data_IF_148233186468
#
_entry.id   IF_148233186468
#
_cell.length_a   1.000
_cell.length_b   1.000
_cell.length_c   1.000
_cell.angle_alpha   90.00
_cell.angle_beta   90.00
_cell.angle_gamma   90.00
#
_symmetry.space_group_name_H-M   'P 1'
#
loop_
_entity.id
_entity.type
_entity.pdbx_description
1 polymer ?
#
# COMPACT_ATOMS: atom_id res chain seq x y z
N UNK A 1 -23.08 20.54 11.79
CA UNK A 1 -22.04 19.91 11.22
C UNK A 1 -21.76 19.48 10.10
N UNK A 2 -21.24 20.59 8.95
CA UNK A 2 -20.99 19.91 7.64
C UNK A 2 -19.78 18.89 7.51
N UNK A 3 -20.14 17.90 7.17
CA UNK A 3 -19.54 16.50 6.36
C UNK A 3 -18.63 17.50 5.38
N UNK A 4 -17.32 17.38 5.95
CA UNK A 4 -16.39 17.16 5.11
C UNK A 4 -16.37 16.67 3.64
N UNK A 5 -16.35 16.73 2.66
CA UNK A 5 -16.46 15.48 1.37
C UNK A 5 -15.33 15.22 2.03
N UNK A 6 -15.26 13.71 1.85
CA UNK A 6 -14.19 12.54 1.90
C UNK A 6 -13.55 13.62 0.56
N UNK A 7 -11.68 13.96 0.67
CA UNK A 7 -11.65 14.32 -0.11
C UNK A 7 -10.87 12.89 -1.06
N UNK A 8 -11.88 13.46 -2.25
CA UNK A 8 -11.55 12.58 -3.12
C UNK A 8 -10.22 12.80 -3.69
N UNK A 9 -9.20 11.88 -3.31
CA UNK A 9 -7.74 11.83 -4.12
C UNK A 9 -7.90 11.99 -5.15
N UNK A 10 -7.69 12.89 -5.44
CA UNK A 10 -7.53 13.76 -6.85
C UNK A 10 -6.83 12.75 -7.37
N UNK A 11 -6.99 11.22 -7.88
CA UNK A 11 -6.03 10.96 -8.77
C UNK A 11 -5.90 11.08 -10.56
N UNK A 12 -4.58 12.26 -9.70
CA UNK A 12 -4.29 13.70 -10.98
C UNK A 12 -3.35 12.45 -11.69
N UNK A 13 -4.34 11.69 -12.08
CA UNK A 13 -3.40 10.58 -12.72
C UNK A 13 -4.57 11.29 -14.15
N UNK A 14 -3.62 12.00 -15.18
CA UNK A 14 -4.50 12.34 -16.30
C UNK A 14 -3.99 11.05 -17.20
N UNK A 15 -5.92 10.76 -17.55
CA UNK A 15 -6.10 9.43 -17.79
C UNK A 15 -5.09 9.33 -19.05
N UNK A 16 -4.23 9.88 -19.91
CA UNK A 16 -3.59 9.84 -21.05
C UNK A 16 -1.95 9.90 -20.59
N UNK A 17 -1.71 9.59 -18.78
CA UNK A 17 -0.39 9.68 -18.52
C UNK A 17 0.10 8.28 -18.99
N UNK A 18 -0.21 7.21 -19.53
CA UNK A 18 0.17 5.74 -19.82
C UNK A 18 0.01 5.56 -21.39
N UNK A 19 -0.55 6.86 -22.14
CA UNK A 19 -1.27 6.45 -23.74
C UNK A 19 0.29 7.11 -24.02
N UNK A 20 0.56 5.98 -24.80
CA UNK A 20 2.31 6.06 -25.91
C UNK A 20 2.33 7.49 -26.26
N UNK A 21 1.23 7.81 -27.17
CA UNK A 21 1.24 9.26 -28.38
C UNK A 21 0.80 10.54 -27.33
N UNK A 22 0.68 10.44 -26.05
CA UNK A 22 0.54 11.43 -25.34
C UNK A 22 1.67 11.71 -24.07
N UNK A 23 3.09 12.01 -24.78
CA UNK A 23 4.39 12.10 -23.94
C UNK A 23 3.95 13.70 -22.86
N UNK A 24 3.21 14.76 -22.83
CA UNK A 24 2.78 15.57 -22.04
C UNK A 24 2.12 15.08 -21.13
N UNK A 25 1.83 14.57 -21.00
CA UNK A 25 -0.09 13.63 -20.00
C UNK A 25 1.31 12.73 -19.04
N UNK A 26 2.00 12.34 -20.10
CA UNK A 26 3.29 11.55 -18.82
C UNK A 26 4.13 12.56 -18.58
N UNK A 27 4.80 13.36 -18.77
CA UNK A 27 5.37 14.48 -18.25
C UNK A 27 4.49 15.01 -16.90
N UNK A 28 3.39 15.68 -17.68
CA UNK A 28 2.40 16.16 -16.16
C UNK A 28 2.53 15.27 -14.50
N UNK A 29 2.23 13.93 -15.00
CA UNK A 29 1.85 12.87 -14.15
C UNK A 29 3.34 12.82 -13.12
N UNK A 30 4.24 12.31 -14.02
CA UNK A 30 5.76 12.38 -13.57
C UNK A 30 6.22 13.03 -12.88
N UNK A 31 5.87 14.82 -13.38
CA UNK A 31 6.78 15.87 -12.36
C UNK A 31 5.46 16.05 -11.05
N UNK A 32 4.21 16.02 -11.28
CA UNK A 32 3.59 15.41 -10.03
C UNK A 32 3.83 14.10 -9.09
N UNK A 33 3.93 13.18 -9.80
CA UNK A 33 4.96 12.22 -8.86
C UNK A 33 6.37 12.03 -7.89
N UNK A 34 6.98 12.69 -8.40
CA UNK A 34 8.24 13.02 -8.21
C UNK A 34 8.10 14.39 -7.68
N UNK A 35 7.25 15.31 -7.60
CA UNK A 35 7.23 16.21 -6.42
C UNK A 35 6.25 15.75 -5.15
N UNK A 36 5.97 14.90 -5.04
CA UNK A 36 4.95 14.19 -4.12
C UNK A 36 5.57 12.98 -3.15
N UNK A 37 6.83 12.56 -3.66
CA UNK A 37 7.33 11.49 -3.20
C UNK A 37 7.95 11.92 -1.63
N UNK A 38 8.13 10.12 -0.63
CA UNK A 38 8.32 10.67 0.20
C UNK A 38 9.85 11.23 0.65
N UNK A 39 10.35 11.70 1.60
CA UNK A 39 11.30 12.35 1.92
C UNK A 39 12.51 11.44 2.65
N UNK A 40 11.40 10.83 4.05
CA UNK A 40 12.08 9.64 4.78
C UNK A 40 10.33 8.70 4.56
N UNK A 41 11.32 7.60 5.51
CA UNK A 41 10.31 6.27 5.91
C UNK A 41 9.01 7.08 6.80
N UNK A 42 9.16 7.92 7.76
CA UNK A 42 8.15 8.25 8.16
C UNK A 42 6.92 9.43 7.53
N UNK A 43 7.08 9.86 6.73
CA UNK A 43 6.14 9.81 5.85
C UNK A 43 4.73 8.93 5.10
N UNK A 44 5.62 7.65 5.05
CA UNK A 44 5.09 6.64 4.37
C UNK A 44 4.11 5.98 5.30
N UNK A 45 4.09 5.99 6.61
CA UNK A 45 3.82 5.37 8.00
C UNK A 45 2.45 5.97 8.54
N UNK A 46 1.29 5.04 8.12
CA UNK A 46 -0.19 5.38 9.07
C UNK A 46 0.40 4.71 10.37
N UNK A 47 -0.54 5.07 11.79
CA UNK A 47 -1.02 4.51 12.36
C UNK A 47 -2.18 3.69 12.73
N UNK A 48 -2.36 2.58 13.07
CA UNK A 48 -3.27 2.00 12.37
C UNK A 48 -3.40 1.06 13.67
N UNK A 49 -5.02 0.74 14.63
CA UNK A 49 -5.64 0.35 15.83
C UNK A 49 -5.42 -0.82 15.44
N UNK A 50 -6.76 -1.33 14.38
CA UNK A 50 -6.24 -2.86 14.08
C UNK A 50 -6.46 -3.02 12.39
N UNK A 51 -5.55 -3.33 12.30
CA UNK A 51 -5.30 -3.62 10.20
C UNK A 51 -6.34 -4.72 9.68
N UNK A 52 -7.08 -5.23 10.41
CA UNK A 52 -7.97 -6.32 10.34
C UNK A 52 -9.57 -4.96 9.94
N UNK A 53 -9.75 -4.57 11.00
CA UNK A 53 -10.79 -3.85 10.30
C UNK A 53 -10.57 -1.69 10.71
N UNK A 54 -10.09 -1.22 9.72
CA UNK A 54 -9.57 -0.01 9.07
C UNK A 54 -10.39 0.74 9.81
N UNK A 55 -10.48 2.01 10.29
CA UNK A 55 -11.31 3.06 10.32
C UNK A 55 -11.92 3.51 8.82
N UNK A 56 -12.52 4.61 8.41
CA UNK A 56 -12.31 5.25 7.13
C UNK A 56 -11.49 6.11 6.86
N UNK A 57 -10.80 6.82 8.11
CA UNK A 57 -9.57 7.62 8.00
C UNK A 57 -8.55 6.59 7.80
N UNK A 58 -8.25 6.24 8.91
CA UNK A 58 -7.13 5.27 8.38
C UNK A 58 -6.72 4.24 7.01
N UNK A 59 -7.80 4.06 6.33
CA UNK A 59 -7.95 3.84 5.11
C UNK A 59 -7.68 4.31 4.03
N UNK A 60 -8.34 6.02 4.64
CA UNK A 60 -8.09 7.11 3.25
C UNK A 60 -6.55 7.25 3.66
N UNK A 61 -6.22 7.35 4.81
CA UNK A 61 -4.68 7.83 4.75
C UNK A 61 -3.48 7.27 4.29
N UNK A 62 -3.77 5.43 4.40
CA UNK A 62 -3.12 4.22 3.45
C UNK A 62 -3.23 4.70 1.78
N UNK A 63 -4.60 4.94 1.53
CA UNK A 63 -5.02 4.82 0.13
C UNK A 63 -3.96 6.33 -0.55
N UNK A 64 -4.13 7.59 0.46
CA UNK A 64 -3.66 8.35 0.23
C UNK A 64 -2.09 8.61 -0.45
N UNK A 65 -1.42 7.40 0.61
CA UNK A 65 0.28 7.33 0.51
C UNK A 65 0.34 6.15 -0.69
N UNK A 66 -0.35 5.41 -1.02
CA UNK A 66 -0.46 4.51 -2.24
C UNK A 66 -0.25 5.35 -3.63
N UNK A 67 -1.45 6.42 -3.05
CA UNK A 67 -1.55 6.70 -4.41
C UNK A 67 -0.05 7.95 -4.94
N UNK A 68 0.41 8.81 -3.78
CA UNK A 68 1.44 9.91 -4.08
C UNK A 68 2.28 9.16 -4.09
N UNK A 69 2.74 7.96 -3.51
CA UNK A 69 4.44 7.25 -3.53
C UNK A 69 4.17 6.04 -3.86
N UNK A 70 3.23 5.44 -3.95
CA UNK A 70 3.06 3.66 -4.65
C UNK A 70 3.63 3.10 -3.13
N UNK A 71 3.50 3.01 -2.22
CA UNK A 71 3.78 2.62 -0.99
C UNK A 71 2.79 2.90 0.08
N UNK A 72 2.69 2.47 1.13
CA UNK A 72 2.29 2.97 2.61
C UNK A 72 2.87 1.97 3.87
N UNK A 73 2.83 2.28 4.43
CA UNK A 73 3.35 1.66 5.68
C UNK A 73 2.53 1.65 6.44
N UNK A 74 2.00 0.65 7.44
CA UNK A 74 1.22 0.75 8.85
C UNK A 74 2.31 0.56 9.98
N UNK A 75 2.26 0.99 11.39
CA UNK A 75 2.29 0.56 12.42
C UNK A 75 0.84 0.76 13.36
N UNK A 76 0.72 -0.64 13.81
CA UNK A 76 -0.39 -1.05 14.83
C UNK A 76 0.54 -2.16 15.85
N UNK A 77 -0.62 -1.71 17.32
CA UNK A 77 -0.01 -2.22 18.33
C UNK A 77 -0.65 -4.02 17.83
N UNK A 78 -1.13 -4.33 17.38
CA UNK A 78 -1.33 -6.02 16.68
C UNK A 78 -0.03 -6.46 16.28
N UNK A 79 0.26 -7.16 16.92
CA UNK A 79 1.64 -7.97 16.92
C UNK A 79 1.15 -9.71 16.97
N UNK A 80 0.25 -9.38 17.36
CA UNK A 80 0.27 -11.21 17.13
C UNK A 80 -0.06 -12.00 15.82
N UNK A 81 0.95 -12.93 15.57
CA UNK A 81 1.19 -13.52 14.50
C UNK A 81 -0.46 -13.61 14.21
N UNK A 82 -0.90 -13.55 12.81
CA UNK A 82 -2.26 -14.05 12.29
C UNK A 82 -2.63 -13.88 11.09
N UNK A 83 -2.30 -14.98 10.07
CA UNK A 83 -2.38 -15.30 8.33
C UNK A 83 -3.77 -14.92 8.16
N UNK A 84 -4.47 -14.75 8.84
CA UNK A 84 -5.96 -13.97 8.26
C UNK A 84 -5.38 -12.77 8.17
N UNK A 85 -4.75 -11.93 8.70
CA UNK A 85 -4.85 -10.19 8.91
C UNK A 85 -4.30 -10.40 6.98
N UNK A 86 -3.18 -10.49 6.66
CA UNK A 86 -2.84 -9.89 5.38
C UNK A 86 -4.13 -9.85 4.24
N UNK A 87 -5.06 -11.19 4.24
CA UNK A 87 -6.21 -11.17 2.99
C UNK A 87 -6.94 -9.92 3.71
N UNK A 88 -7.34 -10.05 5.21
CA UNK A 88 -8.20 -8.91 5.61
C UNK A 88 -7.86 -7.54 5.49
N UNK A 89 -6.55 -7.42 5.99
CA UNK A 89 -6.23 -5.87 5.16
C UNK A 89 -6.28 -5.62 3.61
N UNK A 90 -6.23 -6.34 2.81
CA UNK A 90 -6.19 -6.31 1.43
C UNK A 90 -7.42 -5.97 0.91
N UNK A 91 -8.11 -6.67 1.20
CA UNK A 91 -10.02 -6.87 0.79
C UNK A 91 -10.30 -5.33 1.67
N UNK A 92 -10.00 -4.87 2.30
CA UNK A 92 -10.15 -3.19 2.98
C UNK A 92 -9.63 -2.65 1.74
N UNK A 93 -8.82 -2.48 1.07
CA UNK A 93 -7.74 -1.54 -0.04
C UNK A 93 -8.16 -2.17 -1.18
N UNK A 94 -9.24 -2.55 -1.23
CA UNK A 94 -9.86 -3.03 -2.81
C UNK A 94 -9.12 -4.29 -3.59
N UNK A 95 -8.06 -5.22 -2.83
CA UNK A 95 -7.49 -6.38 -3.00
C UNK A 95 -7.98 -7.56 -3.39
N UNK A 96 -9.30 -7.81 -4.09
CA UNK A 96 -10.19 -9.30 -3.95
C UNK A 96 -9.49 -10.36 -4.61
N UNK A 97 -8.09 -10.15 -5.36
CA UNK A 97 -8.06 -11.17 -5.94
C UNK A 97 -6.46 -11.58 -5.81
N UNK A 98 -6.10 -12.86 -5.73
CA UNK A 98 -4.72 -13.61 -4.97
C UNK A 98 -4.20 -14.34 -6.66
N UNK A 99 -3.07 -13.81 -6.87
CA UNK A 99 -2.30 -14.22 -8.22
C UNK A 99 -2.13 -15.73 -7.72
N UNK A 100 -2.07 -16.78 -8.59
CA UNK A 100 -1.65 -18.38 -8.56
C UNK A 100 0.00 -17.80 -8.47
N UNK A 101 0.58 -18.42 -7.16
CA UNK A 101 1.72 -18.30 -6.94
C UNK A 101 2.20 -19.80 -6.53
N UNK A 102 2.88 -20.62 -7.48
CA UNK A 102 3.01 -21.99 -6.63
C UNK A 102 3.74 -22.18 -5.28
N UNK A 103 4.11 -20.97 -4.58
CA UNK A 103 5.19 -21.17 -4.03
C UNK A 103 4.00 -20.74 -2.92
N UNK A 104 2.44 -20.47 -2.96
CA UNK A 104 1.66 -20.30 -1.55
C UNK A 104 1.51 -21.49 -0.98
N UNK A 105 0.85 -21.24 0.41
CA UNK A 105 0.70 -22.20 1.13
C UNK A 105 -1.06 -21.86 0.67
N UNK A 106 -1.52 -23.17 1.29
CA UNK A 106 -3.06 -23.63 0.88
C UNK A 106 -4.29 -22.65 1.24
N UNK A 107 -3.42 -21.58 2.28
CA UNK A 107 -4.30 -20.34 2.80
C UNK A 107 -4.51 -19.18 1.86
N UNK A 108 -2.98 -19.33 0.42
CA UNK A 108 -3.01 -18.26 -0.53
C UNK A 108 -1.99 -17.40 0.09
N UNK A 109 -1.17 -17.69 1.21
CA UNK A 109 0.06 -16.85 1.66
C UNK A 109 1.28 -17.65 1.27
N UNK A 110 2.31 -16.57 0.72
CA UNK A 110 4.00 -16.89 0.39
C UNK A 110 4.28 -16.85 1.84
N UNK A 111 4.95 -17.80 2.62
CA UNK A 111 5.86 -17.69 3.75
C UNK A 111 7.33 -17.63 3.82
N UNK A 112 8.07 -17.23 4.13
CA UNK A 112 9.57 -17.17 4.15
C UNK A 112 10.05 -17.53 5.33
N UNK A 113 10.70 -18.66 6.04
CA UNK A 113 11.33 -18.54 7.51
C UNK A 113 12.72 -17.88 7.15
N UNK A 114 12.97 -16.87 7.94
CA UNK A 114 13.92 -16.53 7.73
C UNK A 114 14.58 -17.15 8.88
N UNK A 115 15.64 -17.90 8.55
CA UNK A 115 16.96 -18.40 9.55
C UNK A 115 17.89 -17.76 9.95
N UNK A 116 18.51 -17.66 11.23
CA UNK A 116 19.82 -17.52 10.70
C UNK A 116 20.77 -18.76 10.81
N UNK A 117 20.95 -18.60 9.33
CA UNK A 117 22.15 -19.53 9.15
C UNK A 117 23.64 -18.73 9.22
N UNK A 118 24.27 -19.01 9.85
CA UNK A 118 25.31 -18.74 9.90
C UNK A 118 25.72 -19.39 8.77
N UNK A 119 26.32 -18.96 7.77
CA UNK A 119 27.11 -20.11 6.91
C UNK A 119 28.64 -20.24 7.67
N UNK A 120 28.52 -21.34 7.79
CA UNK A 120 30.22 -21.75 8.63
C UNK A 120 31.27 -21.60 8.40
N UNK A 121 31.43 -20.31 6.87
CA UNK A 121 32.73 -19.92 6.56
C UNK A 121 33.08 -18.71 7.24
N UNK A 122 34.12 -19.12 7.97
CA UNK A 122 34.50 -18.38 8.81
C UNK A 122 36.25 -18.57 8.47
#
# INVERSE_FOLDING_TARGET
MLAMPAATVANNADARAFDLGDDAAYRRWRDWKLAQRAHDIDALIVDVADPRALSGAERDALLDRIARTNMALYRSPVTAEDKALPPALGRQLGLHRLDANWLADEDGNSCIAVSDRSDGRG
#
